data_IF_322638636796
#
_entry.id   IF_322638636796
#
_cell.length_a   1.000
_cell.length_b   1.000
_cell.length_c   1.000
_cell.angle_alpha   90.00
_cell.angle_beta   90.00
_cell.angle_gamma   90.00
#
_symmetry.space_group_name_H-M   'P 1'
#
loop_
_entity.id
_entity.type
_entity.pdbx_description
1 polymer ?
#
# COMPACT_ATOMS: atom_id res chain seq x y z
N UNK A 1 -13.27 27.28 -4.87
CA UNK A 1 -13.52 25.90 -4.70
C UNK A 1 -12.63 25.38 -6.28
N UNK A 2 -11.65 24.22 -6.15
CA UNK A 2 -11.47 23.42 -7.03
C UNK A 2 -11.92 22.47 -7.81
N UNK A 3 -12.30 21.97 -8.84
CA UNK A 3 -12.98 20.76 -9.23
C UNK A 3 -11.62 20.28 -9.54
N UNK A 4 -12.36 18.66 -9.12
CA UNK A 4 -10.61 17.82 -9.55
C UNK A 4 -11.20 16.77 -10.11
N UNK A 5 -10.74 15.90 -11.45
CA UNK A 5 -11.12 14.76 -11.92
C UNK A 5 -10.61 13.26 -11.27
N UNK A 6 -11.56 12.32 -10.89
CA UNK A 6 -10.48 11.02 -10.46
C UNK A 6 -9.92 10.34 -10.94
N UNK A 7 -8.28 10.39 -10.68
CA UNK A 7 -7.12 9.54 -11.20
C UNK A 7 -6.69 8.54 -10.62
N UNK A 8 -6.07 7.31 -11.47
CA UNK A 8 -5.07 6.69 -11.30
C UNK A 8 -3.26 6.79 -11.74
N UNK A 9 -2.60 6.67 -11.15
CA UNK A 9 -1.46 6.22 -11.69
C UNK A 9 -0.59 5.79 -10.63
N UNK A 10 0.08 4.69 -11.64
CA UNK A 10 0.14 3.26 -11.36
C UNK A 10 2.06 3.77 -10.61
N UNK A 11 2.31 3.03 -9.56
CA UNK A 11 4.07 3.63 -9.07
C UNK A 11 4.75 2.95 -9.16
N UNK A 12 5.67 3.08 -10.09
CA UNK A 12 6.92 2.29 -10.39
C UNK A 12 8.20 2.58 -10.04
N UNK A 13 7.85 3.23 -8.86
CA UNK A 13 8.96 3.28 -7.90
C UNK A 13 9.01 1.74 -6.89
N UNK A 14 10.61 1.63 -6.48
CA UNK A 14 10.93 1.06 -5.76
C UNK A 14 11.89 0.89 -4.45
N UNK A 15 11.90 0.25 -3.21
CA UNK A 15 13.02 0.47 -2.45
C UNK A 15 12.45 1.25 -1.75
N UNK A 16 13.46 2.06 -0.47
CA UNK A 16 13.31 3.29 0.39
C UNK A 16 12.82 4.59 -0.47
N UNK A 17 12.74 4.56 -2.09
CA UNK A 17 12.13 6.08 -2.66
C UNK A 17 11.16 5.93 -2.44
N UNK A 18 10.28 4.48 -2.82
CA UNK A 18 8.68 3.99 -3.17
C UNK A 18 8.40 4.38 -1.62
N UNK A 19 9.09 4.15 -0.46
CA UNK A 19 8.62 4.63 0.92
C UNK A 19 8.61 6.13 0.83
N UNK A 20 9.90 6.92 0.77
CA UNK A 20 9.33 8.19 0.73
C UNK A 20 8.08 8.61 0.04
N UNK A 21 8.24 8.44 -1.38
CA UNK A 21 7.29 8.98 -1.96
C UNK A 21 5.56 8.79 -1.66
N UNK A 22 5.62 7.82 -0.90
CA UNK A 22 4.49 7.61 -0.01
C UNK A 22 3.83 8.04 1.09
N UNK A 23 5.29 7.56 1.81
CA UNK A 23 5.21 8.49 3.33
C UNK A 23 4.97 9.95 2.98
N UNK A 24 5.60 10.73 1.78
CA UNK A 24 5.33 12.36 2.29
C UNK A 24 3.84 12.61 1.08
N UNK A 25 3.00 11.53 1.32
CA UNK A 25 1.69 11.86 0.45
C UNK A 25 0.65 12.29 1.38
N UNK A 26 1.27 12.28 2.80
CA UNK A 26 0.11 12.02 3.83
C UNK A 26 0.10 13.81 4.77
N UNK A 27 1.88 14.44 3.88
CA UNK A 27 1.63 16.00 4.23
C UNK A 27 1.62 16.47 3.05
N UNK A 28 1.43 16.01 2.07
CA UNK A 28 1.68 16.87 0.50
C UNK A 28 2.79 17.55 -0.19
N UNK A 29 4.00 16.98 1.03
CA UNK A 29 5.59 16.99 0.28
C UNK A 29 5.79 16.19 -0.41
N UNK A 30 5.71 15.61 -2.12
CA UNK A 30 5.94 14.66 -2.97
C UNK A 30 7.06 15.49 -3.53
N UNK A 31 6.77 16.94 -4.07
CA UNK A 31 7.61 18.08 -4.65
C UNK A 31 9.13 18.00 -3.81
N UNK A 32 9.35 17.89 -2.31
CA UNK A 32 10.52 17.86 -2.10
C UNK A 32 11.38 16.98 -1.81
N UNK A 33 10.82 15.79 -2.47
CA UNK A 33 12.15 14.97 -2.34
C UNK A 33 13.29 14.85 -3.17
N UNK A 34 14.26 14.28 -3.02
CA UNK A 34 15.50 14.43 -3.03
C UNK A 34 16.21 13.43 -3.48
N UNK A 35 17.10 13.27 -4.74
CA UNK A 35 17.90 12.15 -5.24
C UNK A 35 18.03 11.11 -4.14
N UNK A 36 18.63 11.68 -2.51
CA UNK A 36 19.47 11.01 -1.88
C UNK A 36 18.68 10.90 0.05
N UNK A 37 17.66 11.46 -0.07
CA UNK A 37 16.75 12.08 0.99
C UNK A 37 15.96 10.07 1.50
N UNK A 38 15.80 9.52 0.64
CA UNK A 38 14.99 8.39 0.88
C UNK A 38 15.52 7.50 2.05
N UNK A 39 16.79 7.36 2.38
CA UNK A 39 17.50 6.79 3.50
C UNK A 39 17.10 7.45 5.12
N UNK A 40 17.50 8.83 4.94
CA UNK A 40 17.12 9.96 5.90
C UNK A 40 15.74 9.81 5.87
N UNK A 41 15.49 9.61 5.41
CA UNK A 41 13.37 10.14 5.53
C UNK A 41 12.94 8.51 6.32
N UNK A 42 13.56 7.35 5.74
CA UNK A 42 12.97 6.02 5.83
C UNK A 42 13.52 5.89 7.57
N UNK A 43 14.72 6.34 8.27
CA UNK A 43 15.45 6.44 9.32
C UNK A 43 14.76 6.68 10.34
N UNK A 44 14.35 8.50 9.91
CA UNK A 44 13.44 9.18 10.96
C UNK A 44 12.40 8.39 10.84
N UNK A 45 11.25 7.97 9.82
CA UNK A 45 10.17 7.50 10.34
C UNK A 45 10.13 6.25 11.04
N UNK A 46 11.44 5.12 11.22
CA UNK A 46 11.72 4.50 11.93
C UNK A 46 11.99 4.64 13.45
N UNK A 47 12.48 5.86 13.47
CA UNK A 47 12.85 6.65 15.00
C UNK A 47 11.41 6.82 15.73
N UNK A 48 10.59 7.72 14.70
CA UNK A 48 9.10 8.11 15.41
C UNK A 48 8.07 7.39 15.78
N UNK A 49 8.76 5.55 15.24
CA UNK A 49 7.67 4.86 15.19
C UNK A 49 6.33 4.74 14.19
N UNK A 50 6.77 5.49 12.74
CA UNK A 50 5.88 5.58 12.33
C UNK A 50 5.59 4.54 10.88
N UNK A 51 5.63 3.14 11.42
CA UNK A 51 6.23 1.94 10.58
C UNK A 51 4.96 1.79 9.39
N UNK A 52 4.04 2.31 9.40
CA UNK A 52 3.14 1.62 8.35
C UNK A 52 3.48 1.73 7.07
N UNK A 53 4.28 2.67 6.61
CA UNK A 53 4.73 3.57 5.29
C UNK A 53 5.87 1.94 4.93
N UNK A 54 6.11 1.36 5.57
CA UNK A 54 7.02 0.13 5.36
C UNK A 54 5.98 -0.87 5.01
N UNK A 55 4.87 -0.85 4.80
CA UNK A 55 3.78 -1.79 4.47
C UNK A 55 3.77 -1.73 2.89
N UNK A 56 4.16 -0.55 2.08
CA UNK A 56 3.88 -0.43 1.20
C UNK A 56 5.13 -1.07 -0.16
N UNK A 57 6.36 -1.13 0.64
CA UNK A 57 7.70 -1.48 -0.04
C UNK A 57 7.75 -3.45 0.36
N UNK A 58 7.98 -4.16 -0.92
CA UNK A 58 7.80 -5.70 -0.59
C UNK A 58 9.28 -6.08 -1.08
N UNK A 59 9.73 -7.26 -0.73
CA UNK A 59 10.82 -7.86 -0.69
C UNK A 59 10.24 -9.72 -1.48
N UNK A 60 11.33 -9.94 -2.19
CA UNK A 60 10.85 -11.59 -3.10
C UNK A 60 12.00 -12.30 -2.91
N UNK A 61 11.66 -13.45 -2.64
CA UNK A 61 12.90 -14.58 -2.41
C UNK A 61 12.55 -15.78 -3.23
N UNK A 62 13.37 -15.94 -3.57
CA UNK A 62 13.57 -17.45 -4.66
C UNK A 62 13.74 -18.40 -3.59
N UNK A 63 12.78 -19.45 -2.83
CA UNK A 63 12.98 -20.40 -1.86
C UNK A 63 12.75 -22.24 -2.75
N UNK A 64 13.06 -21.97 -4.01
CA UNK A 64 13.27 -23.49 -4.42
C UNK A 64 13.99 -24.51 -3.84
N UNK A 65 15.09 -24.06 -3.40
CA UNK A 65 16.00 -25.03 -2.64
C UNK A 65 15.69 -24.96 -1.04
N UNK A 66 14.57 -24.24 -0.64
CA UNK A 66 14.29 -24.57 0.88
C UNK A 66 13.86 -25.63 1.22
N UNK A 67 13.74 -26.15 2.14
CA UNK A 67 12.94 -27.43 2.31
C UNK A 67 11.20 -26.75 2.86
N UNK A 68 10.47 -27.19 1.75
CA UNK A 68 9.19 -27.25 2.57
C UNK A 68 8.61 -26.35 3.39
N UNK A 69 8.74 -27.37 4.46
CA UNK A 69 8.55 -27.50 6.09
C UNK A 69 8.78 -26.47 6.72
N UNK A 70 10.04 -25.67 6.35
CA UNK A 70 10.98 -25.16 6.51
C UNK A 70 10.07 -23.57 6.69
N UNK A 71 10.35 -23.30 5.03
CA UNK A 71 8.98 -22.38 4.36
C UNK A 71 7.84 -22.34 4.76
N UNK A 72 6.74 -23.37 5.10
CA UNK A 72 5.60 -23.48 6.18
C UNK A 72 5.41 -22.98 7.68
N UNK A 73 6.20 -22.69 8.42
CA UNK A 73 6.67 -22.39 9.24
C UNK A 73 6.80 -21.41 9.26
N UNK A 74 7.73 -20.65 8.41
CA UNK A 74 8.62 -19.23 8.31
C UNK A 74 7.35 -18.39 7.25
N UNK A 75 6.01 -18.94 6.92
CA UNK A 75 4.69 -18.33 6.31
C UNK A 75 4.14 -18.12 7.52
N UNK A 76 4.11 -19.02 8.59
CA UNK A 76 3.40 -18.77 9.66
C UNK A 76 3.27 -17.76 10.78
N UNK A 77 4.83 -17.11 10.45
CA UNK A 77 4.62 -15.82 11.63
C UNK A 77 4.29 -14.59 11.11
N UNK A 78 3.54 -14.66 9.84
CA UNK A 78 2.80 -13.60 9.80
C UNK A 78 1.60 -13.82 8.27
N UNK A 79 0.62 -13.75 8.34
CA UNK A 79 -0.60 -13.66 7.65
C UNK A 79 -0.09 -12.58 6.64
N UNK A 80 0.89 -11.60 6.03
CA UNK A 80 1.14 -10.78 5.59
C UNK A 80 1.91 -11.46 4.60
N UNK A 81 2.92 -12.58 4.72
CA UNK A 81 3.75 -13.60 3.80
C UNK A 81 2.97 -13.83 3.15
N UNK A 82 3.37 -14.13 1.71
CA UNK A 82 2.95 -14.50 0.54
C UNK A 82 3.47 -15.79 -0.07
N UNK A 83 2.99 -16.66 -0.36
CA UNK A 83 4.15 -17.56 -1.16
C UNK A 83 3.10 -18.44 -2.20
N UNK A 84 3.62 -18.23 -3.41
CA UNK A 84 3.68 -18.41 -4.77
C UNK A 84 2.74 -19.64 -4.93
N UNK A 85 1.51 -19.86 -5.93
CA UNK A 85 1.11 -20.97 -5.84
C UNK A 85 2.04 -22.03 -6.74
N UNK A 86 3.36 -22.25 -6.85
CA UNK A 86 3.94 -23.28 -7.40
C UNK A 86 5.02 -23.25 -6.68
N UNK A 87 4.98 -22.68 -5.22
CA UNK A 87 5.92 -22.93 -3.55
C UNK A 87 7.56 -22.63 -4.09
N UNK A 88 7.96 -21.74 -5.49
CA UNK A 88 9.09 -20.91 -5.79
C UNK A 88 9.33 -19.83 -5.26
N UNK A 89 8.77 -19.37 -4.65
CA UNK A 89 8.38 -17.96 -3.66
C UNK A 89 8.08 -17.59 -2.81
N UNK A 90 8.73 -16.57 -2.61
CA UNK A 90 7.89 -15.72 -1.37
C UNK A 90 7.77 -14.54 -1.28
N UNK A 91 6.75 -13.73 -1.31
CA UNK A 91 7.10 -12.46 -0.78
C UNK A 91 6.24 -10.90 0.73
N UNK A 92 7.03 -10.56 0.89
CA UNK A 92 6.06 -9.59 2.13
C UNK A 92 6.46 -8.33 2.36
N UNK A 93 6.17 -7.53 2.80
CA UNK A 93 6.38 -5.68 2.74
C UNK A 93 7.18 -6.05 3.98
N UNK A 94 8.61 -4.76 3.74
CA UNK A 94 9.13 -4.53 4.92
C UNK A 94 8.82 -4.84 6.39
N UNK A 95 7.46 -3.98 6.49
CA UNK A 95 7.07 -4.20 7.76
C UNK A 95 7.06 -5.30 8.22
N UNK A 96 7.02 -6.41 7.90
CA UNK A 96 6.92 -7.54 8.13
C UNK A 96 8.29 -8.09 9.31
N UNK A 97 9.40 -7.88 8.68
CA UNK A 97 10.31 -7.84 9.55
C UNK A 97 10.42 -6.96 10.71
N UNK A 98 10.43 -6.02 10.61
CA UNK A 98 9.52 -5.37 11.98
C UNK A 98 8.80 -5.86 12.59
N UNK A 99 7.71 -6.06 12.20
CA UNK A 99 6.58 -6.84 13.03
C UNK A 99 7.18 -8.20 13.33
N UNK A 100 7.60 -8.54 13.45
CA UNK A 100 8.10 -10.46 14.01
C UNK A 100 9.58 -10.03 15.06
N UNK A 101 10.17 -8.23 14.54
CA UNK A 101 11.53 -8.70 15.47
C UNK A 101 10.95 -7.75 16.80
N UNK A 102 9.38 -6.93 16.32
CA UNK A 102 8.81 -5.77 17.58
C UNK A 102 8.39 -7.08 18.73
N UNK A 103 7.96 -8.01 18.03
CA UNK A 103 7.13 -9.22 18.70
C UNK A 103 7.67 -10.37 19.26
N UNK A 104 8.13 -10.13 20.84
CA UNK A 104 9.24 -10.89 21.68
C UNK A 104 8.38 -11.86 21.70
N UNK A 105 7.06 -12.67 21.66
CA UNK A 105 6.39 -13.72 21.45
C UNK A 105 6.95 -14.35 20.35
N UNK A 106 6.66 -14.63 18.96
CA UNK A 106 7.36 -14.46 17.93
C UNK A 106 8.90 -14.61 17.84
N UNK A 107 9.37 -14.08 18.64
CA UNK A 107 10.70 -13.68 18.33
C UNK A 107 11.31 -15.07 19.23
N UNK A 108 10.52 -15.24 20.49
CA UNK A 108 11.18 -16.50 21.38
C UNK A 108 10.35 -18.06 20.63
N UNK A 109 9.50 -17.80 19.90
CA UNK A 109 8.76 -18.96 18.97
C UNK A 109 10.43 -19.13 18.42
N UNK A 110 10.80 -17.98 17.49
CA UNK A 110 11.94 -18.42 16.42
C UNK A 110 12.90 -19.01 17.44
N UNK A 111 13.45 -18.16 18.68
CA UNK A 111 14.40 -18.83 19.59
C UNK A 111 14.28 -20.06 20.59
N UNK A 112 13.16 -20.43 20.92
CA UNK A 112 12.83 -21.22 21.51
C UNK A 112 11.71 -22.74 20.66
N UNK A 113 11.68 -22.84 19.32
CA UNK A 113 10.94 -23.96 18.95
C UNK A 113 11.99 -25.45 18.99
N UNK A 114 11.32 -26.25 19.88
CA UNK A 114 11.79 -27.39 20.08
C UNK A 114 11.97 -28.37 19.10
N UNK A 115 11.39 -28.16 17.92
CA UNK A 115 11.59 -28.91 16.53
C UNK A 115 12.47 -28.53 15.68
N UNK A 116 13.25 -27.26 15.50
CA UNK A 116 14.05 -27.01 15.02
C UNK A 116 14.62 -25.15 14.63
N UNK A 117 14.48 -24.76 15.99
CA UNK A 117 14.61 -23.54 16.48
C UNK A 117 15.62 -22.65 15.35
N UNK A 118 16.78 -23.39 15.24
CA UNK A 118 18.21 -22.49 13.83
C UNK A 118 17.68 -22.22 12.74
N UNK A 119 16.71 -23.51 11.73
CA UNK A 119 16.27 -23.48 10.22
C UNK A 119 15.44 -21.98 10.34
N UNK A 120 14.02 -21.81 10.88
CA UNK A 120 13.92 -20.74 10.04
C UNK A 120 14.04 -19.33 10.79
N UNK A 121 14.96 -19.34 12.06
CA UNK A 121 15.23 -18.17 12.23
C UNK A 121 16.17 -17.81 11.57
N UNK A 122 17.15 -18.55 11.25
CA UNK A 122 18.51 -18.50 9.99
C UNK A 122 17.45 -18.12 8.95
N UNK A 123 16.72 -18.51 8.10
CA UNK A 123 16.14 -18.08 6.77
C UNK A 123 15.43 -16.79 6.80
N UNK A 124 15.33 -16.38 8.23
CA UNK A 124 14.50 -15.02 8.73
C UNK A 124 15.85 -13.61 8.52
N UNK A 125 16.69 -14.23 9.23
CA UNK A 125 18.28 -13.11 9.14
C UNK A 125 18.74 -12.92 8.20
N UNK A 126 18.82 -14.57 7.09
CA UNK A 126 19.41 -14.28 6.02
C UNK A 126 18.58 -13.77 4.70
N UNK A 127 17.49 -13.76 4.81
CA UNK A 127 16.37 -12.73 4.19
C UNK A 127 16.20 -11.21 4.34
N UNK A 128 16.31 -10.94 5.70
CA UNK A 128 16.44 -9.68 6.59
C UNK A 128 17.61 -9.10 5.88
N UNK A 129 19.13 -9.64 5.88
CA UNK A 129 20.76 -9.39 5.32
C UNK A 129 20.56 -9.43 4.04
N UNK A 130 19.75 -10.19 3.13
CA UNK A 130 19.76 -9.95 1.58
C UNK A 130 19.28 -8.87 1.19
N UNK A 131 18.17 -7.86 2.39
CA UNK A 131 17.18 -7.21 1.84
C UNK A 131 17.88 -6.03 2.46
N UNK A 132 19.27 -5.66 1.06
CA UNK A 132 20.60 -4.21 1.94
C UNK A 132 19.73 -2.95 1.87
N UNK A 133 19.10 -2.92 1.15
CA UNK A 133 18.59 -1.47 1.42
C UNK A 133 18.06 -1.64 2.56
N UNK A 134 17.13 -2.43 3.30
CA UNK A 134 16.58 -2.29 4.62
C UNK A 134 17.13 -2.40 6.11
N UNK A 135 17.90 -3.71 5.41
CA UNK A 135 18.98 -3.98 6.70
C UNK A 135 19.97 -3.01 7.23
N UNK A 136 20.39 -1.92 5.99
CA UNK A 136 21.33 -0.98 6.61
C UNK A 136 20.23 0.20 7.41
N UNK A 137 18.90 0.26 7.37
CA UNK A 137 18.22 1.28 8.27
C UNK A 137 18.47 0.82 9.24
N UNK A 138 18.31 -0.63 9.39
CA UNK A 138 18.65 -1.13 11.46
C UNK A 138 19.76 -1.80 11.69
N UNK A 139 21.02 -1.82 10.97
CA UNK A 139 22.53 -2.14 11.99
C UNK A 139 23.18 -1.09 11.00
N UNK A 140 24.22 -1.59 11.76
CA UNK A 140 25.67 -0.49 11.04
C UNK A 140 26.45 -1.51 10.45
N UNK A 141 27.18 -0.96 9.29
CA UNK A 141 27.71 -1.84 8.50
C UNK A 141 28.64 -3.07 8.96
N UNK A 142 29.15 -2.83 10.33
CA UNK A 142 30.32 -3.74 11.04
C UNK A 142 29.30 -4.87 11.23
N UNK A 143 27.92 -4.59 11.76
CA UNK A 143 26.76 -5.59 12.34
C UNK A 143 26.35 -6.59 11.55
N UNK A 144 26.36 -5.79 10.17
CA UNK A 144 25.80 -6.74 8.98
C UNK A 144 27.20 -7.59 8.07
N UNK A 145 28.74 -7.17 8.54
CA UNK A 145 29.32 -7.71 7.96
C UNK A 145 29.69 -8.95 8.79
N UNK A 146 29.96 -8.84 10.05
CA UNK A 146 29.81 -10.20 11.32
C UNK A 146 28.45 -11.21 10.74
N UNK A 147 27.52 -10.96 10.61
CA UNK A 147 26.31 -11.48 10.33
C UNK A 147 26.29 -12.16 9.01
N UNK A 148 27.09 -11.49 8.15
CA UNK A 148 27.07 -12.47 6.56
C UNK A 148 28.18 -13.47 7.11
N UNK A 149 29.07 -13.64 8.08
CA UNK A 149 29.93 -14.69 8.09
C UNK A 149 29.24 -15.67 8.81
N UNK A 150 28.15 -16.08 9.27
CA UNK A 150 27.53 -17.01 9.73
C UNK A 150 26.63 -17.82 9.06
N UNK A 151 26.86 -17.46 7.54
CA UNK A 151 26.58 -18.45 6.31
C UNK A 151 25.25 -18.15 5.58
N UNK A 152 24.96 -17.28 4.62
CA UNK A 152 24.15 -17.38 3.99
C UNK A 152 24.03 -18.41 3.35
N UNK A 153 22.65 -19.41 3.06
CA UNK A 153 22.57 -20.32 2.60
C UNK A 153 22.69 -19.94 0.98
N UNK A 154 23.25 -20.80 0.07
CA UNK A 154 24.01 -19.89 -1.11
C UNK A 154 22.31 -20.31 -2.18
N UNK A 155 21.95 -21.05 -1.26
CA UNK A 155 20.24 -21.37 -2.16
C UNK A 155 19.15 -20.35 -2.52
N UNK A 156 19.45 -19.48 -1.29
CA UNK A 156 18.52 -18.71 -0.63
C UNK A 156 19.11 -17.18 -1.59
N UNK A 157 18.15 -16.61 -2.51
CA UNK A 157 18.70 -15.74 -3.15
C UNK A 157 17.14 -14.75 -3.13
N UNK A 158 17.82 -13.30 -3.17
CA UNK A 158 16.36 -12.24 -4.00
C UNK A 158 16.06 -12.38 -5.46
N UNK A 159 14.59 -12.39 -5.41
CA UNK A 159 14.38 -12.30 -6.63
C UNK A 159 13.95 -11.16 -7.22
N UNK A 160 14.49 -10.72 -8.05
CA UNK A 160 13.82 -9.17 -9.36
C UNK A 160 12.36 -9.05 -9.39
N UNK A 161 11.83 -7.96 -9.32
CA UNK A 161 10.44 -7.86 -10.02
C UNK A 161 10.16 -8.14 -11.22
N UNK A 162 11.04 -7.89 -12.25
CA UNK A 162 11.06 -8.79 -13.51
C UNK A 162 10.50 -10.22 -13.42
N UNK A 163 11.80 -10.69 -12.44
CA UNK A 163 11.25 -12.59 -12.43
C UNK A 163 9.73 -13.12 -11.69
N UNK A 164 9.75 -12.04 -10.73
CA UNK A 164 8.12 -12.09 -10.21
C UNK A 164 7.26 -12.04 -11.30
N UNK A 165 7.19 -10.96 -11.90
CA UNK A 165 6.04 -10.54 -12.68
C UNK A 165 5.90 -11.57 -13.42
N UNK A 166 7.07 -12.21 -14.22
CA UNK A 166 6.79 -13.58 -15.18
C UNK A 166 6.33 -14.88 -14.26
N UNK A 167 6.88 -15.23 -13.33
CA UNK A 167 7.11 -16.76 -12.71
C UNK A 167 5.88 -17.11 -11.60
N UNK A 168 5.70 -15.29 -10.96
CA UNK A 168 4.81 -15.51 -9.73
C UNK A 168 4.13 -14.07 -9.26
N UNK A 169 3.17 -14.03 -10.64
CA UNK A 169 2.79 -12.18 -10.64
C UNK A 169 1.63 -12.78 -9.60
N UNK A 170 1.15 -13.32 -8.91
CA UNK A 170 -0.13 -13.19 -7.79
C UNK A 170 0.63 -12.89 -6.78
N UNK A 171 2.18 -12.80 -6.42
CA UNK A 171 2.43 -12.03 -5.03
C UNK A 171 3.31 -10.99 -5.37
N UNK A 172 3.14 -10.44 -6.68
CA UNK A 172 3.96 -9.01 -7.11
C UNK A 172 2.98 -8.12 -6.28
N UNK A 173 3.97 -7.23 -5.93
CA UNK A 173 3.50 -5.78 -5.55
C UNK A 173 3.05 -5.05 -6.36
N UNK A 174 1.68 -4.59 -6.24
CA UNK A 174 1.20 -3.70 -7.40
C UNK A 174 0.62 -2.36 -6.43
N UNK A 175 1.03 -1.22 -6.67
CA UNK A 175 0.85 0.09 -5.95
C UNK A 175 0.45 1.16 -6.80
N UNK A 176 -1.22 1.81 -6.74
CA UNK A 176 -1.77 2.93 -7.24
C UNK A 176 -1.61 3.96 -6.51
N UNK A 177 -1.33 5.10 -7.01
CA UNK A 177 -2.04 6.26 -6.50
C UNK A 177 -3.48 6.75 -6.90
N UNK A 178 -4.77 6.74 -5.95
CA UNK A 178 -5.74 7.22 -6.51
C UNK A 178 -6.10 8.59 -6.19
N UNK A 179 -6.52 9.28 -7.05
CA UNK A 179 -6.93 10.92 -6.65
C UNK A 179 -8.25 10.56 -6.71
N UNK A 180 -8.59 10.69 -5.27
CA UNK A 180 -10.56 10.63 -5.25
C UNK A 180 -11.43 11.65 -3.93
N UNK A 181 -12.56 11.65 -3.90
CA UNK A 181 -12.70 12.26 -2.84
C UNK A 181 -12.37 11.40 -1.62
N UNK A 182 -12.75 11.64 -0.39
CA UNK A 182 -12.36 10.96 0.77
C UNK A 182 -13.87 9.87 1.01
N UNK A 183 -15.09 10.16 0.45
CA UNK A 183 -16.24 9.35 0.51
C UNK A 183 -16.15 8.15 0.23
N UNK A 184 -15.26 7.64 -1.12
CA UNK A 184 -14.81 7.02 -2.07
C UNK A 184 -13.62 6.57 -1.44
N UNK A 185 -12.62 7.15 -0.51
CA UNK A 185 -11.95 6.76 -0.13
C UNK A 185 -11.73 5.95 1.27
N UNK A 186 -12.94 6.39 2.14
CA UNK A 186 -13.69 5.36 3.32
C UNK A 186 -13.61 3.99 3.17
N UNK A 187 -14.08 3.98 1.61
CA UNK A 187 -14.95 2.67 1.01
C UNK A 187 -13.78 1.76 0.82
N UNK A 188 -12.84 2.24 -0.31
CA UNK A 188 -11.30 1.69 -0.11
C UNK A 188 -10.72 1.02 0.82
N UNK A 189 -10.52 1.78 2.28
CA UNK A 189 -9.76 1.03 2.95
C UNK A 189 -10.70 0.37 4.10
N UNK A 190 -11.45 -0.31 3.57
CA UNK A 190 -12.40 -1.62 4.16
C UNK A 190 -11.81 -2.55 3.78
N UNK A 191 -11.19 -2.18 2.43
CA UNK A 191 -10.24 -3.41 1.69
C UNK A 191 -8.75 -4.01 2.48
N UNK A 192 -9.04 -4.92 3.80
CA UNK A 192 -8.19 -4.73 5.00
C UNK A 192 -7.18 -5.56 4.61
N UNK A 193 -6.63 -6.51 3.85
CA UNK A 193 -5.28 -7.14 3.57
C UNK A 193 -4.32 -6.27 2.34
N UNK A 194 -5.19 -5.09 2.49
CA UNK A 194 -4.32 -3.92 1.52
C UNK A 194 -3.82 -3.02 2.69
N UNK A 195 -2.47 -2.39 2.06
CA UNK A 195 -2.00 -1.44 2.72
C UNK A 195 -2.47 0.10 2.08
N UNK A 196 -2.84 0.99 2.94
CA UNK A 196 -2.95 2.79 2.51
C UNK A 196 -2.36 3.38 3.20
N UNK A 197 -2.02 4.51 2.34
CA UNK A 197 -1.21 5.80 3.33
C UNK A 197 -1.95 6.62 2.25
N UNK A 198 -2.92 7.86 3.16
CA UNK A 198 -3.58 8.65 2.59
C UNK A 198 -3.09 10.36 2.93
N UNK A 199 -3.80 11.09 1.96
CA UNK A 199 -3.10 12.74 2.45
C UNK A 199 -4.03 12.92 3.53
N UNK A 200 -3.44 13.61 4.76
CA UNK A 200 -3.92 13.78 5.81
C UNK A 200 -4.67 14.94 6.15
N UNK A 201 -5.64 15.66 5.89
CA UNK A 201 -6.26 16.36 6.90
C UNK A 201 -5.96 17.53 8.07
N UNK A 202 -5.31 16.45 8.83
CA UNK A 202 -5.02 16.82 9.74
C UNK A 202 -3.39 17.67 9.75
N UNK A 203 -2.81 17.22 8.77
CA UNK A 203 -1.50 18.33 8.76
C UNK A 203 -1.65 19.58 7.14
N UNK A 204 -2.40 18.80 6.57
CA UNK A 204 -2.76 19.72 5.45
C UNK A 204 -3.78 21.05 5.83
N UNK A 205 -2.82 21.99 5.75
CA UNK A 205 -4.18 23.31 5.77
C UNK A 205 -4.31 23.74 4.01
N UNK A 206 -5.06 23.87 3.34
CA UNK A 206 -5.70 23.90 2.15
C UNK A 206 -5.87 25.69 2.29
N UNK A 207 -6.30 25.87 3.24
CA UNK A 207 -6.53 27.87 3.43
C UNK A 207 -4.86 28.56 3.64
N UNK A 208 -3.88 28.16 4.51
CA UNK A 208 -2.73 28.63 4.67
C UNK A 208 -1.46 28.21 4.36
N UNK A 209 -0.32 28.46 4.47
CA UNK A 209 1.10 28.21 4.20
C UNK A 209 1.24 27.88 2.86
N UNK A 210 2.11 26.21 2.53
CA UNK A 210 2.70 26.10 1.35
C UNK A 210 1.27 25.75 0.54
N UNK A 211 0.52 24.61 1.11
CA UNK A 211 -0.97 24.44 0.41
C UNK A 211 -1.41 25.20 -0.13
N UNK A 212 -2.13 26.36 1.01
CA UNK A 212 -2.70 27.01 0.66
C UNK A 212 -2.47 28.04 -0.13
N UNK A 213 -1.19 28.42 -0.44
CA UNK A 213 -0.72 28.58 -1.47
C UNK A 213 -0.39 28.09 -2.70
N UNK A 214 -0.20 27.27 -2.77
CA UNK A 214 -0.36 26.19 -3.76
C UNK A 214 -1.31 25.77 -4.81
N UNK A 215 -3.04 25.95 -3.67
CA UNK A 215 -3.95 25.72 -4.43
C UNK A 215 -5.64 27.04 -4.14
N UNK A 216 -4.42 28.11 -4.39
CA UNK A 216 -5.07 29.46 -3.81
C UNK A 216 -6.22 29.96 -3.30
N UNK A 217 -5.79 29.11 -1.93
CA UNK A 217 -6.72 28.73 -0.60
C UNK A 217 -7.85 28.44 -0.91
N UNK A 218 -8.13 27.89 -1.58
CA UNK A 218 -9.36 26.81 -2.33
C UNK A 218 -9.45 25.31 -1.22
N UNK A 219 -10.47 24.68 -1.52
CA UNK A 219 -10.59 23.39 -1.22
C UNK A 219 -10.53 22.70 -2.49
N UNK A 220 -10.11 21.47 -2.61
CA UNK A 220 -10.39 20.96 -3.69
C UNK A 220 -11.17 19.85 -3.82
N UNK A 221 -11.87 19.16 -4.62
CA UNK A 221 -13.76 18.32 -4.55
C UNK A 221 -13.57 17.95 -5.84
N UNK A 222 -14.09 16.51 -6.16
CA UNK A 222 -14.68 15.45 -6.74
C UNK A 222 -16.00 15.74 -6.91
N UNK A 223 -16.01 15.85 -8.17
CA UNK A 223 -17.94 15.94 -8.58
C UNK A 223 -18.28 14.89 -8.30
N UNK A 224 -19.31 14.60 -7.69
CA UNK A 224 -20.50 13.36 -8.10
C UNK A 224 -21.11 13.66 -8.49
N UNK A 225 -21.33 12.28 -9.46
CA UNK A 225 -22.25 11.86 -10.76
C UNK A 225 -24.06 12.38 -10.05
N UNK A 226 -24.24 13.61 -10.15
CA UNK A 226 -25.52 13.77 -10.00
C UNK A 226 -25.96 13.83 -11.47
N UNK A 227 -27.31 13.46 -11.13
CA UNK A 227 -28.41 13.19 -12.78
C UNK A 227 -28.45 14.72 -13.01
N UNK A 228 -29.36 15.80 -12.54
CA UNK A 228 -29.56 16.77 -12.69
C UNK A 228 -28.68 18.34 -12.26
N UNK A 229 -28.72 19.11 -13.07
CA UNK A 229 -27.93 20.39 -12.65
C UNK A 229 -28.28 20.97 -10.93
N UNK A 230 -29.90 21.31 -10.70
CA UNK A 230 -30.16 21.81 -10.24
C UNK A 230 -29.73 21.25 -8.55
N UNK A 231 -29.43 19.37 -8.68
CA UNK A 231 -28.74 18.62 -7.31
C UNK A 231 -27.26 19.60 -7.63
N UNK A 232 -26.51 19.77 -8.73
CA UNK A 232 -25.06 19.74 -8.87
C UNK A 232 -25.01 21.46 -8.30
N UNK A 233 -25.75 22.67 -9.05
CA UNK A 233 -26.01 23.46 -8.01
C UNK A 233 -25.51 23.64 -6.66
N UNK A 234 -27.11 22.63 -5.71
CA UNK A 234 -27.25 22.52 -4.55
C UNK A 234 -25.47 22.10 -3.97
N UNK A 235 -24.58 21.09 -4.93
CA UNK A 235 -23.51 20.89 -3.81
C UNK A 235 -23.07 21.96 -4.45
N UNK A 236 -22.48 22.64 -5.05
CA UNK A 236 -21.60 23.73 -5.29
C UNK A 236 -21.31 25.14 -4.61
N UNK A 237 -23.27 25.49 -4.31
CA UNK A 237 -23.03 26.23 -3.05
C UNK A 237 -22.79 25.48 -1.70
N UNK A 238 -23.20 23.94 -0.94
CA UNK A 238 -23.34 23.84 -0.08
C UNK A 238 -21.05 24.19 -0.08
N UNK A 239 -20.51 23.37 -0.86
CA UNK A 239 -19.23 23.19 -0.99
C UNK A 239 -18.59 24.77 -0.74
N UNK A 240 -18.96 25.88 -1.37
CA UNK A 240 -18.78 27.23 -1.42
C UNK A 240 -18.78 27.85 0.29
N UNK A 241 -19.94 27.39 1.03
CA UNK A 241 -20.52 27.82 1.83
C UNK A 241 -18.94 27.14 3.19
N UNK A 242 -18.72 25.74 2.87
CA UNK A 242 -17.71 25.25 3.73
C UNK A 242 -16.69 25.32 3.65
N UNK A 243 -16.52 25.79 2.25
CA UNK A 243 -14.81 26.61 1.82
C UNK A 243 -14.63 28.02 2.70
N UNK A 244 -15.52 28.54 2.63
CA UNK A 244 -15.78 30.18 3.39
C UNK A 244 -15.56 29.98 5.33
N UNK A 245 -16.39 28.64 5.67
CA UNK A 245 -16.20 28.75 7.13
C UNK A 245 -14.68 27.68 7.39
N UNK A 246 -14.31 27.05 6.76
CA UNK A 246 -12.79 26.17 6.79
C UNK A 246 -12.42 27.52 6.76
N UNK A 247 -11.93 28.32 5.78
CA UNK A 247 -10.76 29.86 5.62
C UNK A 247 -10.94 30.41 6.98
N UNK A 248 -12.70 30.82 7.09
CA UNK A 248 -12.50 31.68 8.59
C UNK A 248 -11.88 30.90 9.98
N UNK A 249 -12.22 29.83 10.18
CA UNK A 249 -11.79 28.73 11.15
C UNK A 249 -10.22 28.68 11.29
N UNK A 250 -9.86 28.64 9.98
CA UNK A 250 -8.49 28.94 10.12
C UNK A 250 -7.84 30.18 9.93
N UNK A 251 -8.52 31.54 9.65
CA UNK A 251 -8.22 32.47 10.03
C UNK A 251 -8.01 33.16 11.16
N UNK A 252 -8.86 32.48 12.21
CA UNK A 252 -8.99 32.60 13.60
C UNK A 252 -7.97 31.84 14.62
N UNK A 253 -7.11 31.36 13.47
CA UNK A 253 -5.62 30.71 14.50
C UNK A 253 -6.18 28.90 14.57
N UNK A 254 -7.20 28.32 14.19
CA UNK A 254 -8.11 27.21 14.60
C UNK A 254 -6.93 26.35 13.66
N UNK A 255 -6.25 25.06 14.26
CA UNK A 255 -5.31 23.57 13.49
C UNK A 255 -6.05 23.33 12.17
N UNK A 256 -5.18 23.02 11.47
CA UNK A 256 -6.22 22.28 10.32
C UNK A 256 -6.60 20.99 10.82
N UNK A 257 -6.29 20.36 11.51
CA UNK A 257 -6.80 19.14 12.60
C UNK A 257 -8.15 19.42 13.33
N UNK A 258 -9.25 20.54 13.78
CA UNK A 258 -10.51 21.01 13.94
C UNK A 258 -11.12 21.40 12.96
N UNK A 259 -10.13 22.63 12.15
CA UNK A 259 -10.90 23.69 10.64
C UNK A 259 -11.49 22.20 9.94
N UNK A 260 -10.70 20.98 9.50
CA UNK A 260 -11.08 19.90 8.46
C UNK A 260 -12.23 19.36 9.18
N UNK A 261 -13.09 19.57 10.38
CA UNK A 261 -14.62 19.31 10.75
C UNK A 261 -15.92 19.47 9.56
N UNK A 262 -15.47 20.84 9.10
CA UNK A 262 -16.62 21.50 8.29
C UNK A 262 -16.21 20.84 6.67
N UNK A 263 -14.99 20.34 6.31
CA UNK A 263 -14.74 19.71 5.19
C UNK A 263 -15.63 18.79 4.45
N UNK A 264 -16.65 18.85 3.46
CA UNK A 264 -17.07 18.20 2.82
C UNK A 264 -16.54 16.77 2.53
N UNK A 265 -17.01 15.34 2.55
CA UNK A 265 -17.02 13.81 2.12
C UNK A 265 -16.40 14.25 0.58
N UNK A 266 -16.84 15.10 -0.35
CA UNK A 266 -16.35 15.45 -1.46
C UNK A 266 -15.31 16.04 -1.39
N UNK A 267 -14.49 16.57 -0.02
CA UNK A 267 -12.87 17.04 -0.58
C UNK A 267 -11.80 15.71 -1.33
N UNK A 268 -11.49 16.31 -2.44
CA UNK A 268 -10.38 15.56 -2.79
C UNK A 268 -9.15 15.32 -1.79
N UNK A 269 -8.66 13.91 -2.42
CA UNK A 269 -7.57 13.51 -1.64
C UNK A 269 -6.72 12.45 -2.58
N UNK A 270 -5.60 12.20 -2.08
CA UNK A 270 -4.47 11.27 -2.17
C UNK A 270 -4.33 10.12 -2.00
N UNK A 271 -4.41 9.26 -1.90
CA UNK A 271 -4.51 8.25 -1.52
C UNK A 271 -3.62 6.70 -2.45
N UNK A 272 -2.16 6.54 -1.61
CA UNK A 272 -1.58 5.47 -1.94
C UNK A 272 -1.99 3.75 -1.40
N UNK A 273 -2.30 3.13 -2.34
CA UNK A 273 -3.08 1.85 -2.19
C UNK A 273 -2.00 0.69 -2.68
N UNK A 274 -1.59 -0.62 -1.61
CA UNK A 274 -0.54 -1.27 -1.44
C UNK A 274 -1.29 -2.56 -1.71
N UNK A 275 -0.48 -3.98 -2.90
CA UNK A 275 -1.31 -5.17 -2.48
C UNK A 275 -0.57 -5.98 -3.62
N UNK A 276 -0.61 -7.09 -3.20
CA UNK A 276 -0.44 -8.58 -4.27
C UNK A 276 -1.07 -8.30 -4.97
N UNK A 277 -0.71 -8.74 -6.27
CA UNK A 277 -2.16 -8.68 -7.68
C UNK A 277 -2.94 -9.48 -7.58
N UNK A 278 -3.03 -10.88 -6.53
CA UNK A 278 -3.88 -11.34 -6.36
C UNK A 278 -4.83 -10.85 -5.58
N UNK A 279 -4.61 -9.64 -4.32
CA UNK A 279 -5.38 -8.77 -3.33
C UNK A 279 -5.90 -7.94 -4.72
N UNK A 280 -5.41 -7.78 -5.58
CA UNK A 280 -6.04 -6.63 -6.54
C UNK A 280 -7.29 -7.42 -7.50
N UNK A 281 -7.03 -8.50 -7.86
CA UNK A 281 -7.72 -9.36 -8.83
C UNK A 281 -8.37 -10.13 -8.19
N UNK A 282 -8.21 -11.02 -6.84
CA UNK A 282 -8.55 -12.23 -6.34
C UNK A 282 -8.05 -13.10 -7.10
N UNK A 283 -8.01 -13.98 -5.78
CA UNK A 283 -6.79 -15.73 -5.41
C UNK A 283 -7.90 -16.25 -6.90
N UNK A 284 -7.04 -17.26 -7.31
CA UNK A 284 -7.19 -18.25 -8.01
C UNK A 284 -7.99 -19.60 -7.74
N UNK A 285 -8.94 -19.43 -7.11
CA UNK A 285 -9.85 -20.37 -6.22
C UNK A 285 -10.05 -21.31 -6.81
N UNK A 286 -10.31 -21.88 -7.66
CA UNK A 286 -10.59 -23.02 -8.72
C UNK A 286 -9.26 -24.06 -8.42
N UNK A 287 -8.18 -23.50 -8.09
CA UNK A 287 -6.92 -24.26 -8.09
C UNK A 287 -6.92 -24.98 -6.72
N UNK A 288 -7.39 -24.26 -5.60
CA UNK A 288 -7.24 -24.38 -4.14
C UNK A 288 -7.97 -25.25 -3.44
N UNK A 289 -9.59 -24.83 -4.20
CA UNK A 289 -10.82 -25.13 -2.78
C UNK A 289 -12.07 -25.57 -4.26
N UNK A 290 -11.65 -26.07 -5.35
CA UNK A 290 -12.65 -26.26 -6.65
C UNK A 290 -14.22 -26.69 -6.18
N UNK A 291 -14.80 -27.05 -4.94
CA UNK A 291 -15.88 -27.10 -4.12
C UNK A 291 -16.21 -25.97 -3.10
N UNK A 292 -16.20 -25.38 -2.86
CA UNK A 292 -16.23 -24.18 -2.14
C UNK A 292 -17.27 -22.54 -3.64
N UNK A 293 -17.87 -22.78 -4.03
CA UNK A 293 -18.72 -22.11 -4.54
C UNK A 293 -19.23 -21.23 -3.61
N UNK A 294 -18.67 -20.77 -2.51
CA UNK A 294 -19.05 -19.42 -1.85
C UNK A 294 -18.72 -18.79 -1.35
N UNK A 295 -17.04 -19.20 -1.73
CA UNK A 295 -15.58 -17.79 -1.50
C UNK A 295 -15.88 -17.53 -2.65
N UNK A 296 -16.46 -16.08 -2.93
CA UNK A 296 -16.48 -15.31 -4.13
C UNK A 296 -15.17 -14.52 -3.95
N UNK A 297 -14.36 -14.11 -5.01
CA UNK A 297 -13.57 -13.83 -4.96
C UNK A 297 -13.11 -12.12 -4.19
N UNK A 298 -12.49 -12.20 -3.25
CA UNK A 298 -12.05 -11.42 -2.58
C UNK A 298 -11.61 -10.16 -2.76
N UNK A 299 -11.02 -10.32 -3.85
CA UNK A 299 -10.21 -9.59 -4.51
C UNK A 299 -10.97 -7.74 -4.34
N UNK A 300 -9.82 -6.65 -4.58
CA UNK A 300 -10.08 -5.11 -4.43
C UNK A 300 -10.93 -5.01 -5.39
N UNK A 301 -10.53 -5.69 -7.14
CA UNK A 301 -11.38 -4.93 -8.05
C UNK A 301 -13.10 -5.36 -8.16
N UNK A 302 -12.99 -6.78 -8.26
CA UNK A 302 -14.60 -7.65 -7.70
C UNK A 302 -15.27 -6.78 -6.97
N UNK A 303 -14.68 -6.91 -5.80
CA UNK A 303 -15.16 -6.16 -4.50
C UNK A 303 -15.85 -4.73 -5.11
N UNK A 304 -15.12 -3.80 -5.51
CA UNK A 304 -15.50 -2.14 -5.81
C UNK A 304 -16.02 -2.20 -6.68
N UNK A 305 -16.17 -2.93 -8.24
CA UNK A 305 -17.11 -2.71 -8.83
C UNK A 305 -18.40 -3.59 -9.35
N UNK A 306 -18.83 -4.10 -7.77
CA UNK A 306 -20.01 -4.52 -7.49
C UNK A 306 -21.54 -3.40 -7.69
N UNK A 307 -22.57 -3.62 -8.25
CA UNK A 307 -23.22 -2.84 -8.18
C UNK A 307 -23.69 -1.72 -6.83
N UNK A 308 -23.53 -2.44 -5.63
CA UNK A 308 -23.84 -2.11 -4.32
C UNK A 308 -22.46 -0.75 -3.71
N UNK A 309 -21.42 -0.79 -4.88
CA UNK A 309 -20.27 0.25 -4.43
C UNK A 309 -20.60 1.86 -5.33
N UNK A 310 -20.02 2.72 -4.47
CA UNK A 310 -20.51 3.85 -4.96
C UNK A 310 -20.40 4.04 -6.48
N UNK A 311 -20.76 4.76 -7.42
CA UNK A 311 -20.06 5.26 -8.42
C UNK A 311 -18.78 5.67 -8.75
N UNK A 312 -18.33 6.53 -8.52
CA UNK A 312 -17.41 6.95 -8.30
C UNK A 312 -16.28 5.80 -8.01
N UNK A 313 -16.28 4.76 -7.16
CA UNK A 313 -15.31 3.62 -6.64
C UNK A 313 -15.90 2.29 -7.90
N UNK A 314 -16.96 2.36 -8.59
CA UNK A 314 -16.51 1.45 -9.88
C UNK A 314 -15.70 2.27 -11.24
N UNK A 315 -15.94 3.48 -11.07
CA UNK A 315 -15.46 4.01 -12.08
C UNK A 315 -13.94 3.97 -12.08
N UNK A 316 -12.99 4.32 -10.58
CA UNK A 316 -11.71 4.00 -10.22
C UNK A 316 -11.39 2.23 -10.49
N UNK A 317 -12.73 1.57 -9.86
CA UNK A 317 -11.61 0.08 -9.78
C UNK A 317 -11.78 -0.39 -11.26
N UNK A 318 -12.87 0.54 -12.63
CA UNK A 318 -12.51 -0.07 -13.94
C UNK A 318 -11.36 0.70 -14.45
N UNK A 319 -11.31 1.79 -14.20
CA UNK A 319 -9.47 2.62 -14.84
C UNK A 319 -8.32 1.26 -14.00
N UNK A 320 -8.87 1.12 -12.60
CA UNK A 320 -7.05 0.20 -12.17
C UNK A 320 -7.42 -1.30 -13.28
N UNK A 321 -8.51 -1.65 -13.20
CA UNK A 321 -8.38 -3.38 -13.98
C UNK A 321 -7.72 -3.04 -15.54
N UNK A 322 -8.56 -2.24 -15.68
CA UNK A 322 -7.64 -1.68 -17.64
C UNK A 322 -6.39 -1.67 -17.79
N UNK A 323 -5.34 -0.86 -16.83
CA UNK A 323 -4.01 -0.74 -16.86
C UNK A 323 -3.80 -2.16 -15.92
N UNK A 324 -4.41 -2.70 -15.17
CA UNK A 324 -3.34 -3.90 -14.95
C UNK A 324 -3.41 -4.91 -16.21
N UNK A 325 -4.64 -5.21 -16.64
CA UNK A 325 -4.73 -5.79 -17.73
C UNK A 325 -4.00 -5.62 -19.05
N UNK A 326 -3.34 -4.65 -19.25
CA UNK A 326 -2.22 -4.07 -20.00
C UNK A 326 -0.77 -4.51 -19.66
N UNK A 327 -0.47 -3.88 -18.44
CA UNK A 327 0.77 -4.63 -17.29
C UNK A 327 1.19 -6.21 -17.20
N UNK A 328 -0.09 -6.97 -17.04
CA UNK A 328 0.21 -8.36 -16.65
C UNK A 328 -1.11 -8.95 -17.69
N UNK A 329 -0.71 -9.22 -18.99
CA UNK A 329 -1.94 -9.36 -20.04
C UNK A 329 -2.40 -10.92 -19.71
N UNK A 330 -1.84 -11.78 -19.22
CA UNK A 330 -1.51 -13.11 -18.89
C UNK A 330 -2.44 -13.32 -17.89
N UNK A 331 -2.73 -12.12 -17.10
CA UNK A 331 -4.01 -12.01 -16.35
C UNK A 331 -5.46 -11.91 -16.51
N UNK A 332 -4.87 -10.86 -17.82
CA UNK A 332 -6.81 -10.52 -18.39
C UNK A 332 -7.74 -11.34 -18.67
N UNK A 333 -7.43 -12.66 -18.51
CA UNK A 333 -8.86 -13.03 -18.65
C UNK A 333 -9.47 -13.52 -17.15
N UNK A 334 -8.57 -13.27 -16.35
CA UNK A 334 -9.37 -13.10 -14.52
C UNK A 334 -9.76 -11.81 -14.53
N UNK A 335 -9.58 -10.95 -15.14
CA UNK A 335 -10.23 -9.31 -14.99
C UNK A 335 -11.09 -8.71 -15.73
N UNK A 336 -11.18 -9.14 -17.22
CA UNK A 336 -12.44 -9.04 -17.66
C UNK A 336 -13.69 -9.88 -17.28
N UNK A 337 -14.32 -10.72 -16.92
CA UNK A 337 -14.76 -11.54 -16.25
C UNK A 337 -15.86 -11.03 -14.90
N UNK A 338 -15.02 -9.78 -14.83
CA UNK A 338 -15.82 -8.75 -13.23
C UNK A 338 -16.13 -7.63 -14.21
N UNK A 339 -16.29 -7.14 -15.44
CA UNK A 339 -16.76 -6.20 -16.28
C UNK A 339 -18.08 -6.52 -17.14
N UNK A 340 -18.37 -7.67 -17.44
CA UNK A 340 -19.79 -8.63 -18.40
C UNK A 340 -20.38 -8.28 -17.23
#
# INVERSE_FOLDING_TARGET
>A
MNVVEPTIEFCDYSGLRKIELIGKVCTKQEDSIKPDSAETFCRNRLIDGHTAIFEHEYVYFNVTSIPNRIVREFVKLSPYIRWSYLGNYISFSYRVFLDIMSNSRKMKAIYNDIYHPSEVNDLFYNMLLLSKEFSHLLFDDKDITAKLEYGIDASLRIASDAEIRERAPEIYNVTYKITTDRGVTHEAVRHREMSFMQESTRWCNYAKGRLGYKYGRNISVIEPPFKNEDSLEKFYDAVAGNEAIYQELTNDGEPAQLARSVLPTATKSDIYVSGTLDMWIGEHLETVYPKLTIVENKGFLPLRNHKAAHPQMIEIAKMIAEDIAVRFPNETGRIINYFE
#
